data_IF_447306766944
#
_entry.id   IF_447306766944
#
_cell.length_a   1.000
_cell.length_b   1.000
_cell.length_c   1.000
_cell.angle_alpha   90.00
_cell.angle_beta   90.00
_cell.angle_gamma   90.00
#
_symmetry.space_group_name_H-M   'P 1'
#
loop_
_entity.id
_entity.type
_entity.pdbx_description
1 polymer ?
#
# COMPACT_ATOMS: atom_id res chain seq x y z
N UNK A 1 -11.53 19.37 -4.38
CA UNK A 1 -10.67 17.99 -4.93
C UNK A 1 -9.62 17.54 -3.69
N UNK A 2 -10.22 16.50 -3.10
CA UNK A 2 -9.87 15.79 -2.22
C UNK A 2 -8.78 14.71 -2.13
N UNK A 3 -7.20 14.77 -2.90
CA UNK A 3 -6.80 13.67 -3.30
C UNK A 3 -6.17 13.33 -2.04
N UNK A 4 -6.40 12.44 -1.29
CA UNK A 4 -5.70 11.72 -0.54
C UNK A 4 -4.76 11.12 -1.15
N UNK A 5 -3.25 11.85 -0.25
CA UNK A 5 -2.21 11.83 -1.00
C UNK A 5 -1.59 10.30 -0.48
N UNK A 6 -2.01 9.74 0.67
CA UNK A 6 -1.72 8.31 0.69
C UNK A 6 -1.41 7.11 -0.35
N UNK A 7 -2.94 7.36 -1.10
CA UNK A 7 -2.92 6.11 -1.62
C UNK A 7 -2.09 6.38 -3.88
N UNK A 8 -1.16 5.65 -3.64
CA UNK A 8 -0.68 5.74 -5.50
C UNK A 8 -1.53 5.15 -6.04
N UNK A 9 -2.51 4.24 -5.71
CA UNK A 9 -3.02 3.00 -7.03
C UNK A 9 -4.07 2.33 -6.17
N UNK A 10 -5.57 1.98 -7.06
CA UNK A 10 -6.52 1.46 -6.38
C UNK A 10 -6.65 0.31 -7.22
N UNK A 11 -7.10 -0.80 -6.79
CA UNK A 11 -7.56 -2.02 -8.06
C UNK A 11 -8.56 -2.46 -7.41
N UNK A 12 -9.35 -2.75 -8.21
CA UNK A 12 -11.00 -3.25 -7.66
C UNK A 12 -10.97 -4.65 -8.18
N UNK A 13 -11.63 -5.50 -7.68
CA UNK A 13 -11.77 -6.79 -8.13
C UNK A 13 -12.97 -7.44 -8.13
N UNK A 14 -13.53 -7.56 -9.24
CA UNK A 14 -14.96 -7.81 -9.21
C UNK A 14 -15.12 -9.59 -9.12
N UNK A 15 -16.10 -10.15 -8.79
CA UNK A 15 -16.31 -11.32 -9.16
C UNK A 15 -17.77 -11.26 -9.37
N UNK A 16 -18.37 -12.28 -10.07
CA UNK A 16 -20.12 -12.19 -10.12
C UNK A 16 -20.77 -11.19 -10.05
N UNK A 17 -20.22 -10.47 -10.75
CA UNK A 17 -20.72 -9.05 -10.97
C UNK A 17 -20.28 -7.41 -10.09
N UNK A 18 -19.99 -8.36 -8.88
CA UNK A 18 -19.94 -7.81 -7.33
C UNK A 18 -18.52 -7.65 -7.08
N UNK A 19 -18.17 -6.33 -6.46
CA UNK A 19 -17.36 -5.50 -6.00
C UNK A 19 -16.56 -6.98 -4.84
N UNK A 20 -15.46 -7.27 -5.06
CA UNK A 20 -15.33 -8.97 -4.26
C UNK A 20 -13.95 -7.79 -3.08
N UNK A 21 -13.58 -6.83 -4.04
CA UNK A 21 -12.10 -6.38 -2.87
C UNK A 21 -11.52 -5.45 -3.54
N UNK A 22 -11.13 -4.21 -2.51
CA UNK A 22 -10.36 -3.48 -3.20
C UNK A 22 -8.69 -3.75 -2.73
N UNK A 23 -7.99 -3.27 -3.29
CA UNK A 23 -6.42 -3.18 -3.46
C UNK A 23 -5.80 -2.13 -3.39
N UNK A 24 -5.33 -1.26 -2.67
CA UNK A 24 -4.62 -0.27 -2.46
C UNK A 24 -3.25 -0.10 -2.14
N UNK A 25 -3.02 0.20 -3.26
CA UNK A 25 -0.80 0.42 -2.79
C UNK A 25 -1.12 2.23 -2.26
N UNK A 26 -0.05 1.98 -0.90
CA UNK A 26 -0.15 3.19 -0.22
C UNK A 26 1.49 3.33 -0.06
N UNK A 27 2.29 5.15 -0.31
CA UNK A 27 3.11 5.20 -0.47
C UNK A 27 3.50 5.33 1.35
N UNK A 28 4.22 4.75 1.75
CA UNK A 28 4.73 5.30 2.73
C UNK A 28 5.77 6.31 3.38
N UNK A 29 6.04 7.19 4.55
CA UNK A 29 6.82 8.45 4.06
C UNK A 29 8.06 8.05 4.61
N UNK A 30 9.05 8.73 3.81
CA UNK A 30 10.65 8.49 3.38
C UNK A 30 11.47 8.32 4.94
N UNK A 31 10.49 8.97 5.67
CA UNK A 31 11.60 9.16 7.12
C UNK A 31 11.10 7.93 8.43
N UNK A 32 10.00 7.18 7.95
CA UNK A 32 9.39 6.16 8.59
C UNK A 32 10.22 4.83 8.52
N UNK A 33 10.94 4.66 10.21
CA UNK A 33 11.47 2.75 9.81
C UNK A 33 10.98 1.71 9.32
N UNK A 34 11.88 1.13 8.62
CA UNK A 34 10.86 -0.20 8.05
C UNK A 34 10.48 -0.99 9.36
N UNK A 35 11.42 -1.16 10.59
CA UNK A 35 11.05 -1.84 11.45
C UNK A 35 9.59 -1.61 12.22
N UNK A 36 9.33 -0.39 12.25
CA UNK A 36 7.97 0.43 12.66
C UNK A 36 6.92 0.22 11.92
N UNK A 37 7.11 -0.04 10.50
CA UNK A 37 6.12 -0.76 9.15
C UNK A 37 6.16 -2.26 9.48
N UNK A 38 6.41 -3.02 9.68
CA UNK A 38 6.82 -4.26 9.74
C UNK A 38 5.89 -4.85 11.14
N UNK A 39 6.43 -3.98 12.53
CA UNK A 39 5.18 -4.39 13.76
C UNK A 39 3.96 -3.83 13.10
N UNK A 40 3.36 -3.31 12.62
CA UNK A 40 1.77 -2.76 12.57
C UNK A 40 1.20 -3.56 11.33
N UNK A 41 1.64 -4.99 11.11
CA UNK A 41 1.17 -6.01 10.60
C UNK A 41 0.08 -5.86 9.73
N UNK A 42 -0.18 -4.66 9.28
CA UNK A 42 -1.55 -3.83 8.23
C UNK A 42 -0.59 -3.75 7.10
N UNK A 43 -0.80 -5.03 6.72
CA UNK A 43 -0.02 -4.84 5.07
C UNK A 43 -0.22 -6.04 4.82
N UNK A 44 -0.66 -6.70 3.34
CA UNK A 44 -0.25 -7.97 2.46
C UNK A 44 1.65 -8.21 2.01
N UNK A 45 1.74 -6.60 1.39
CA UNK A 45 3.12 -6.41 0.39
C UNK A 45 3.26 -5.79 1.22
N UNK A 46 4.87 -5.61 1.44
CA UNK A 46 5.94 -4.33 1.14
C UNK A 46 6.71 -4.41 0.06
N UNK A 47 7.14 -3.39 -0.66
CA UNK A 47 7.82 -3.04 -1.97
C UNK A 47 8.82 -2.19 -1.00
N UNK A 48 10.24 -2.22 -1.55
CA UNK A 48 10.94 -1.49 -0.97
C UNK A 48 11.87 -1.04 -2.35
N UNK A 49 12.39 0.36 -2.90
CA UNK A 49 13.16 0.73 -3.60
C UNK A 49 13.99 1.50 -2.92
N UNK A 50 15.48 0.79 -3.92
CA UNK A 50 16.88 1.94 -3.18
C UNK A 50 17.23 1.95 -4.43
N UNK A 51 18.43 3.09 -4.38
CA UNK A 51 19.03 3.81 -5.70
C UNK A 51 20.61 4.05 -4.83
N UNK A 52 21.12 3.98 -5.29
CA UNK A 52 22.58 4.09 -4.56
C UNK A 52 22.93 3.73 -3.35
N UNK A 53 22.22 2.05 -2.76
CA UNK A 53 22.17 2.40 -1.26
C UNK A 53 21.30 2.89 -0.60
N UNK A 54 20.90 3.53 -0.69
CA UNK A 54 19.47 4.47 -0.28
C UNK A 54 18.60 4.06 -0.97
N UNK A 55 17.22 4.40 0.22
CA UNK A 55 15.86 3.95 0.25
C UNK A 55 15.26 5.03 -0.81
N UNK A 56 14.70 4.55 -1.36
CA UNK A 56 14.24 6.23 -1.80
C UNK A 56 12.94 5.75 -2.44
N UNK A 57 12.06 4.90 -2.22
CA UNK A 57 10.81 4.57 -2.21
C UNK A 57 10.24 3.28 -1.30
N UNK A 58 9.19 3.68 -0.59
CA UNK A 58 8.66 2.47 0.29
C UNK A 58 7.19 2.80 0.49
N UNK A 59 6.93 1.47 -0.33
CA UNK A 59 5.03 0.84 -0.32
C UNK A 59 4.69 -0.16 0.49
N UNK A 60 3.54 -0.27 0.52
CA UNK A 60 2.95 -1.18 1.12
C UNK A 60 1.54 -1.45 0.29
N UNK A 61 1.31 -2.55 0.17
CA UNK A 61 -0.15 -3.08 -0.12
C UNK A 61 -1.44 -3.52 0.79
N UNK A 62 -2.16 -3.04 1.26
CA UNK A 62 -3.67 -3.38 1.47
C UNK A 62 -4.88 -3.78 0.86
N UNK A 63 -5.17 -4.88 1.16
CA UNK A 63 -6.46 -5.58 0.60
C UNK A 63 -7.50 -5.31 1.96
N UNK A 64 -8.72 -5.29 1.35
CA UNK A 64 -9.73 -4.94 2.00
C UNK A 64 -10.85 -5.52 1.31
N UNK A 65 -11.36 -6.88 1.80
CA UNK A 65 -12.74 -7.32 1.13
C UNK A 65 -13.70 -6.60 1.62
N UNK A 66 -14.52 -6.26 0.53
CA UNK A 66 -16.37 -6.04 0.32
C UNK A 66 -16.86 -7.24 0.68
N UNK A 67 -17.76 -6.97 2.37
CA UNK A 67 -18.63 -7.66 2.87
C UNK A 67 -19.77 -7.02 2.02
#
# INVERSE_FOLDING_TARGET
MTRNQKFQSLRIVKRDGRIDMIEGVERIEDRTKIVDILKQHDYQNIEIKQSDGRIVLINRTVKTKVK
#
